data_IF_659512764302
#
_entry.id   IF_659512764302
#
_cell.length_a   1.000
_cell.length_b   1.000
_cell.length_c   1.000
_cell.angle_alpha   90.00
_cell.angle_beta   90.00
_cell.angle_gamma   90.00
#
_symmetry.space_group_name_H-M   'P 1'
#
loop_
_entity.id
_entity.type
_entity.pdbx_description
1 polymer ?
#
# COMPACT_ATOMS: atom_id res chain seq x y z
N UNK A 1 -13.86 2.25 7.89
CA UNK A 1 -14.17 0.65 8.10
C UNK A 1 -14.34 -0.76 7.42
N UNK A 2 -15.00 -0.27 6.36
CA UNK A 2 -15.77 -1.54 5.55
C UNK A 2 -14.75 -1.44 4.28
N UNK A 3 -14.59 -0.50 3.66
CA UNK A 3 -13.53 -0.03 2.73
C UNK A 3 -12.00 -0.61 2.72
N UNK A 4 -11.58 -0.32 4.12
CA UNK A 4 -10.31 -0.28 3.99
C UNK A 4 -10.32 -2.53 4.40
N UNK A 5 -11.25 -2.91 4.91
CA UNK A 5 -11.32 -4.18 4.88
C UNK A 5 -11.51 -4.86 3.62
N UNK A 6 -12.62 -4.80 2.93
CA UNK A 6 -12.59 -4.96 1.16
C UNK A 6 -11.27 -4.58 0.67
N UNK A 7 -10.82 -4.17 1.01
CA UNK A 7 -9.57 -3.87 0.25
C UNK A 7 -8.58 -4.90 0.48
N UNK A 8 -8.24 -5.45 1.71
CA UNK A 8 -7.66 -6.00 2.33
C UNK A 8 -7.92 -7.38 2.07
N UNK A 9 -9.12 -7.89 2.19
CA UNK A 9 -9.77 -8.77 1.69
C UNK A 9 -9.41 -9.09 -0.07
N UNK A 10 -9.50 -8.19 -1.07
CA UNK A 10 -9.43 -8.20 -1.57
C UNK A 10 -7.81 -8.48 -2.50
N UNK A 11 -7.07 -8.34 -2.13
CA UNK A 11 -5.57 -8.40 -2.37
C UNK A 11 -5.28 -9.60 -1.74
N UNK A 12 -5.78 -10.03 -0.80
CA UNK A 12 -5.23 -11.53 -0.29
C UNK A 12 -6.32 -12.57 -0.94
N UNK A 13 -7.57 -12.44 -1.75
CA UNK A 13 -8.12 -12.96 -2.66
C UNK A 13 -7.35 -13.14 -4.13
N UNK A 14 -6.60 -12.15 -4.57
CA UNK A 14 -5.66 -12.03 -5.86
C UNK A 14 -4.51 -12.32 -5.47
N UNK A 15 -4.11 -12.69 -4.18
CA UNK A 15 -3.10 -13.07 -3.73
C UNK A 15 -2.96 -15.15 -3.50
N UNK A 16 -3.51 -15.41 -2.64
CA UNK A 16 -4.03 -17.06 -3.08
C UNK A 16 -5.09 -17.37 -3.34
N UNK A 17 -5.95 -16.92 -3.76
CA UNK A 17 -7.31 -17.81 -4.88
C UNK A 17 -6.86 -17.81 -6.48
N UNK A 18 -6.26 -16.68 -6.82
CA UNK A 18 -5.69 -16.23 -8.25
C UNK A 18 -4.44 -16.70 -8.42
N UNK A 19 -3.52 -16.44 -7.33
CA UNK A 19 -1.89 -17.12 -7.36
C UNK A 19 -0.97 -16.07 -7.71
N UNK A 20 -1.36 -14.67 -7.90
CA UNK A 20 -0.64 -13.76 -8.20
C UNK A 20 0.04 -12.89 -6.76
N UNK A 21 1.55 -13.55 -7.13
CA UNK A 21 2.39 -13.17 -5.57
C UNK A 21 2.75 -11.35 -5.62
N UNK A 22 2.39 -11.04 -4.62
CA UNK A 22 2.58 -9.79 -4.65
C UNK A 22 4.15 -9.29 -4.39
N UNK A 23 4.59 -8.28 -5.38
CA UNK A 23 5.82 -7.87 -5.06
C UNK A 23 6.08 -7.24 -3.65
N UNK A 24 7.33 -6.54 -3.24
CA UNK A 24 7.86 -6.06 -1.81
C UNK A 24 6.65 -4.76 -1.46
N UNK A 25 6.94 -4.00 -2.80
CA UNK A 25 6.22 -2.75 -2.55
C UNK A 25 4.37 -3.00 -2.31
N UNK A 26 3.87 -3.93 -2.91
CA UNK A 26 2.69 -4.30 -2.77
C UNK A 26 2.50 -4.90 -1.59
N UNK A 27 2.94 -5.54 -0.73
CA UNK A 27 3.06 -5.57 0.93
C UNK A 27 3.12 -4.83 1.59
N UNK A 28 4.06 -3.52 1.35
CA UNK A 28 3.95 -2.78 1.93
C UNK A 28 2.45 -1.38 1.98
N UNK A 29 2.15 -1.36 0.91
CA UNK A 29 0.41 -0.41 0.91
C UNK A 29 -0.14 -1.27 1.27
N UNK A 30 0.07 -2.57 2.11
CA UNK A 30 -1.27 -3.10 2.46
C UNK A 30 -1.54 -2.36 3.84
N UNK A 31 -0.02 -1.98 4.37
CA UNK A 31 0.04 -1.40 6.14
C UNK A 31 -0.91 -0.65 6.06
N UNK A 32 -0.70 0.95 5.73
CA UNK A 32 -1.99 1.81 5.37
C UNK A 32 -3.32 1.10 5.80
N UNK A 33 -3.70 0.02 5.27
CA UNK A 33 -5.59 -0.17 5.13
C UNK A 33 -5.32 -0.74 6.63
N UNK A 34 -4.53 -1.56 7.00
CA UNK A 34 -4.23 -2.33 8.04
C UNK A 34 -3.98 -1.48 9.39
N UNK A 35 -3.66 -0.10 9.60
CA UNK A 35 -3.41 0.47 10.33
C UNK A 35 -4.82 1.20 10.48
N UNK A 36 -5.32 1.27 9.29
CA UNK A 36 -6.58 2.73 9.14
C UNK A 36 -7.44 1.68 10.21
N UNK A 37 -7.97 0.13 9.97
CA UNK A 37 -8.70 -0.09 10.36
C UNK A 37 -8.47 -0.21 12.25
N UNK A 38 -7.46 -0.64 12.55
CA UNK A 38 -7.13 -0.22 13.89
C UNK A 38 -7.43 1.05 14.37
N UNK A 39 -7.16 2.41 13.63
CA UNK A 39 -6.88 3.51 14.46
C UNK A 39 -8.94 3.79 14.43
N UNK A 40 -9.42 3.45 13.34
CA UNK A 40 -11.14 3.67 13.26
C UNK A 40 -11.56 2.94 14.40
N UNK A 41 -11.30 1.25 14.48
CA UNK A 41 -11.47 1.01 15.88
C UNK A 41 -11.33 1.68 17.16
N UNK A 42 -9.87 2.62 17.01
CA UNK A 42 -9.90 3.62 18.26
C UNK A 42 -10.39 4.57 18.54
N UNK A 43 -10.78 5.28 17.29
CA UNK A 43 -12.13 6.13 17.23
C UNK A 43 -13.44 5.91 17.72
N UNK A 44 -14.14 4.93 17.30
CA UNK A 44 -15.22 4.01 18.20
C UNK A 44 -15.17 3.80 19.61
N UNK A 45 -13.67 3.19 20.30
CA UNK A 45 -13.57 2.87 21.37
C UNK A 45 -13.13 4.34 22.37
N UNK A 46 -12.14 4.95 21.82
CA UNK A 46 -12.05 6.45 22.61
C UNK A 46 -12.78 7.61 22.44
N UNK A 47 -13.72 7.79 22.78
CA UNK A 47 -14.55 9.39 22.21
C UNK A 47 -13.60 10.49 22.64
N UNK A 48 -12.42 10.20 23.50
CA UNK A 48 -11.65 11.44 23.16
C UNK A 48 -10.71 11.89 22.40
N UNK A 49 -10.23 12.76 22.30
CA UNK A 49 -9.56 13.06 21.07
C UNK A 49 -9.66 12.82 19.44
N UNK A 50 -10.88 12.54 19.56
CA UNK A 50 -11.09 11.85 18.05
C UNK A 50 -10.65 12.55 16.77
N UNK A 51 -10.51 13.93 16.78
CA UNK A 51 -9.89 15.05 15.98
C UNK A 51 -8.46 14.65 15.58
N UNK A 52 -7.51 14.21 16.63
CA UNK A 52 -6.18 13.94 16.28
C UNK A 52 -6.31 12.20 15.71
N UNK A 53 -7.23 11.72 16.12
CA UNK A 53 -7.44 9.77 15.46
C UNK A 53 -7.43 10.35 13.85
N UNK A 54 -8.08 11.43 13.37
CA UNK A 54 -8.67 11.54 12.08
C UNK A 54 -7.40 12.42 11.42
N UNK A 55 -6.74 12.64 11.80
CA UNK A 55 -5.59 13.54 11.26
C UNK A 55 -4.48 12.55 11.21
N UNK A 56 -4.39 11.64 12.24
CA UNK A 56 -3.28 10.69 11.97
C UNK A 56 -3.81 9.70 10.58
N UNK A 57 -4.99 9.49 10.61
CA UNK A 57 -5.60 9.01 9.81
C UNK A 57 -5.30 9.57 8.01
N UNK A 58 -5.56 10.58 8.07
CA UNK A 58 -5.41 11.75 6.69
C UNK A 58 -3.62 11.54 6.53
N UNK A 59 -2.85 11.95 7.95
CA UNK A 59 -1.29 11.36 7.15
C UNK A 59 -0.99 10.04 6.58
N UNK A 60 -1.60 9.03 7.23
CA UNK A 60 -1.05 7.67 6.88
C UNK A 60 -1.95 7.48 5.31
N UNK A 61 -2.72 7.66 5.09
CA UNK A 61 -3.29 8.00 3.24
C UNK A 61 -2.28 8.92 2.53
N UNK A 62 -1.70 9.85 3.04
CA UNK A 62 -0.86 10.77 2.36
C UNK A 62 0.50 10.04 2.15
N UNK A 63 0.65 9.60 3.19
CA UNK A 63 2.25 8.20 2.83
C UNK A 63 2.01 7.24 2.02
N UNK A 64 1.09 6.46 1.90
CA UNK A 64 0.16 5.89 1.14
C UNK A 64 0.32 6.09 -0.24
N UNK A 65 -0.38 7.45 -0.37
CA UNK A 65 0.03 7.55 -1.94
C UNK A 65 1.51 8.22 -2.45
N UNK A 66 2.03 8.66 -1.54
CA UNK A 66 3.45 8.66 -1.96
C UNK A 66 3.99 7.67 -1.93
N UNK A 67 4.00 6.64 -1.18
CA UNK A 67 4.38 5.40 -1.70
C UNK A 67 3.94 4.64 -3.11
N UNK A 68 2.73 4.52 -3.32
CA UNK A 68 1.82 4.14 -4.43
C UNK A 68 2.31 4.94 -5.77
N UNK A 69 2.30 6.17 -5.53
CA UNK A 69 3.06 7.14 -6.50
C UNK A 69 4.49 6.85 -7.07
N UNK A 70 5.58 6.40 -5.99
CA UNK A 70 6.55 5.49 -6.26
C UNK A 70 6.79 3.99 -7.04
N UNK A 71 5.42 3.40 -6.53
CA UNK A 71 5.63 2.18 -6.99
C UNK A 71 5.03 2.12 -8.60
N UNK A 72 3.94 3.28 -8.85
CA UNK A 72 3.59 3.20 -10.32
C UNK A 72 4.91 4.11 -11.37
N UNK A 73 5.31 4.56 -10.74
CA UNK A 73 6.90 5.09 -11.14
C UNK A 73 7.87 4.38 -11.45
N UNK A 74 8.06 3.20 -11.03
CA UNK A 74 8.69 1.95 -11.37
C UNK A 74 8.27 1.42 -12.39
N UNK A 75 6.54 1.03 -12.45
CA UNK A 75 5.87 0.09 -12.93
C UNK A 75 6.34 0.82 -14.44
N UNK A 76 5.81 2.21 -14.51
CA UNK A 76 6.34 2.91 -15.97
C UNK A 76 7.83 2.95 -16.19
N UNK A 77 8.60 2.88 -15.49
CA UNK A 77 10.10 2.78 -16.18
C UNK A 77 10.44 4.32 -15.48
N UNK A 78 9.78 5.21 -14.61
CA UNK A 78 10.20 6.40 -14.58
C UNK A 78 11.62 6.46 -13.16
N UNK A 79 11.02 5.02 -12.86
CA UNK A 79 11.99 5.19 -11.64
C UNK A 79 13.17 4.13 -11.30
N UNK A 80 14.12 4.69 -11.02
CA UNK A 80 15.23 2.62 -10.97
C UNK A 80 13.74 2.21 -9.83
N UNK A 81 13.98 0.91 -9.52
CA UNK A 81 13.66 -0.25 -8.94
C UNK A 81 15.05 -0.22 -7.45
N UNK A 82 14.18 0.04 -6.11
CA UNK A 82 14.93 0.09 -5.68
C UNK A 82 15.21 -0.85 -4.53
N UNK A 83 15.91 -1.49 -3.46
CA UNK A 83 16.30 -2.66 -2.82
C UNK A 83 14.76 -3.34 -2.10
N UNK A 84 14.22 -2.18 -1.80
CA UNK A 84 12.91 -2.80 -1.29
C UNK A 84 12.16 -4.13 -2.15
N UNK A 85 12.14 -4.08 -4.00
CA UNK A 85 12.02 -4.41 -5.04
C UNK A 85 12.33 -5.50 -4.75
N UNK A 86 13.45 -6.07 -3.83
CA UNK A 86 14.12 -7.52 -3.97
C UNK A 86 15.13 -7.24 -5.05
N UNK A 87 15.72 -6.47 -6.01
CA UNK A 87 16.74 -6.50 -6.82
C UNK A 87 17.95 -5.81 -6.38
N UNK A 88 18.54 -7.04 -5.62
CA UNK A 88 19.59 -6.94 -5.56
C UNK A 88 20.73 -6.86 -6.22
N UNK A 89 20.90 -5.55 -6.57
CA UNK A 89 22.38 -5.38 -8.06
C UNK A 89 23.33 -6.50 -7.46
N UNK A 90 23.01 -7.26 -8.55
CA UNK A 90 24.46 -8.18 -8.82
C UNK A 90 25.85 -7.98 -8.74
N UNK A 91 26.47 -6.88 -7.98
CA UNK A 91 27.77 -5.97 -8.17
C UNK A 91 28.85 -6.32 -7.01
N UNK A 92 28.29 -7.29 -6.02
CA UNK A 92 29.11 -7.71 -5.35
C UNK A 92 29.09 -9.07 -4.88
N UNK A 93 30.37 -9.76 -4.72
CA UNK A 93 30.72 -11.25 -4.84
C UNK A 93 29.76 -12.17 -4.31
N UNK A 94 28.94 -12.56 -4.88
CA UNK A 94 28.20 -13.73 -4.27
C UNK A 94 28.71 -15.10 -4.12
N UNK A 95 28.32 -15.46 -3.14
CA UNK A 95 28.67 -16.64 -2.91
C UNK A 95 27.51 -17.76 -3.33
N UNK A 96 28.13 -18.96 -3.62
CA UNK A 96 27.23 -20.13 -3.94
C UNK A 96 26.00 -20.53 -3.82
N UNK A 97 25.95 -19.74 -1.95
CA UNK A 97 24.72 -20.45 -1.02
C UNK A 97 23.72 -19.07 -1.29
N UNK A 98 24.46 -17.83 -0.91
CA UNK A 98 23.47 -16.54 -2.11
C UNK A 98 22.87 -16.43 -2.76
N UNK A 99 23.26 -17.21 -3.69
CA UNK A 99 22.92 -17.50 -5.08
C UNK A 99 21.57 -18.77 -5.33
N UNK A 100 21.80 -19.87 -4.35
CA UNK A 100 20.74 -20.60 -4.48
C UNK A 100 19.61 -20.32 -3.48
N UNK A 101 19.67 -19.76 -2.36
CA UNK A 101 18.64 -18.97 -1.89
C UNK A 101 18.15 -17.68 -3.15
N UNK A 102 18.48 -16.84 -3.44
CA UNK A 102 18.18 -16.12 -4.03
C UNK A 102 17.41 -16.73 -5.36
N UNK A 103 17.53 -17.87 -5.77
CA UNK A 103 16.67 -18.47 -6.86
C UNK A 103 15.33 -19.10 -6.04
N UNK A 104 16.03 -19.72 -4.74
CA UNK A 104 14.39 -20.42 -4.21
C UNK A 104 13.74 -19.59 -3.66
N UNK A 105 13.99 -17.63 -3.52
CA UNK A 105 13.24 -16.62 -2.99
C UNK A 105 12.70 -15.97 -4.72
N UNK A 106 11.64 -16.49 -4.91
CA UNK A 106 10.83 -16.10 -6.16
C UNK A 106 10.58 -14.55 -5.89
N UNK A 107 11.17 -13.87 -5.65
CA UNK A 107 10.85 -12.40 -5.87
C UNK A 107 10.58 -12.05 -6.94
N UNK A 108 9.48 -11.18 -6.77
CA UNK A 108 8.74 -10.58 -8.60
C UNK A 108 8.84 -8.76 -7.93
N UNK A 109 9.58 -8.89 -9.48
CA UNK A 109 10.10 -7.29 -9.74
C UNK A 109 8.73 -6.70 -9.56
N UNK A 110 9.51 -5.62 -8.98
CA UNK A 110 7.75 -4.54 -8.94
C UNK A 110 7.57 -3.83 -9.93
N UNK A 111 8.59 -4.18 -11.55
CA UNK A 111 8.25 -3.34 -12.87
C UNK A 111 7.16 -4.35 -13.26
N UNK A 112 7.33 -5.61 -12.64
CA UNK A 112 6.47 -6.68 -13.71
C UNK A 112 4.95 -6.44 -12.95
N UNK A 113 4.17 -5.79 -13.53
CA UNK A 113 2.42 -5.75 -13.34
C UNK A 113 1.86 -7.25 -13.74
N UNK A 114 1.95 -7.82 -12.64
CA UNK A 114 0.95 -9.03 -12.59
C UNK A 114 -0.49 -9.46 -13.06
N UNK A 115 -1.02 -8.47 -12.41
CA UNK A 115 -2.50 -8.39 -12.50
C UNK A 115 -2.88 -6.92 -12.57
N UNK A 116 -3.86 -6.77 -13.96
CA UNK A 116 -3.90 -5.59 -14.15
C UNK A 116 -6.21 -5.97 -14.36
N UNK A 117 -6.44 -4.82 -14.15
CA UNK A 117 -7.93 -4.56 -14.38
C UNK A 117 -8.50 -3.09 -15.08
N UNK A 118 -9.31 -3.65 -15.83
CA UNK A 118 -9.09 -2.87 -17.13
C UNK A 118 -8.33 -2.54 -17.75
N UNK A 119 -7.33 -3.06 -17.68
CA UNK A 119 -5.95 -2.14 -18.17
C UNK A 119 -5.23 -1.25 -17.06
N UNK A 120 -5.83 -1.13 -15.98
CA UNK A 120 -5.35 -0.34 -14.95
C UNK A 120 -4.25 -1.22 -14.00
N UNK A 121 -3.34 -0.96 -13.81
CA UNK A 121 -2.54 -1.78 -12.86
C UNK A 121 -2.71 -1.24 -11.07
N UNK A 122 -3.26 -2.25 -10.51
CA UNK A 122 -3.58 -2.16 -9.36
C UNK A 122 -2.78 -0.82 -8.02
N UNK A 123 -1.78 -0.63 -8.21
CA UNK A 123 -1.08 0.54 -7.69
C UNK A 123 -1.85 2.01 -8.23
N UNK A 124 -1.96 2.05 -9.63
CA UNK A 124 -2.89 2.81 -10.65
C UNK A 124 -4.39 3.18 -9.28
N UNK A 125 -5.25 2.35 -9.32
CA UNK A 125 -6.29 1.84 -8.71
C UNK A 125 -6.28 2.23 -7.19
N UNK A 126 -4.68 1.50 -6.43
CA UNK A 126 -4.33 2.27 -5.58
C UNK A 126 -4.28 4.14 -4.86
N UNK A 127 -4.05 4.63 -5.68
CA UNK A 127 -3.45 5.73 -5.98
C UNK A 127 -4.94 6.57 -5.65
N UNK A 128 -6.02 6.28 -6.47
CA UNK A 128 -7.49 6.76 -6.78
C UNK A 128 -7.85 6.54 -5.88
N UNK A 129 -7.78 5.14 -4.84
CA UNK A 129 -8.75 5.05 -3.58
C UNK A 129 -8.48 6.23 -2.56
N UNK A 130 -6.73 5.73 -2.22
CA UNK A 130 -6.16 6.92 -0.89
C UNK A 130 -6.64 8.10 -1.37
N UNK A 131 -6.95 8.87 -2.78
CA UNK A 131 -7.26 10.46 -2.77
C UNK A 131 -8.57 10.32 -2.36
N UNK A 132 -9.83 9.25 -2.62
CA UNK A 132 -11.37 9.31 -2.17
C UNK A 132 -11.21 9.23 -0.84
N UNK A 133 -10.29 8.27 -0.27
CA UNK A 133 -10.66 8.06 1.53
C UNK A 133 -9.61 9.63 1.79
N UNK A 134 -8.72 10.76 1.89
CA UNK A 134 -8.92 12.06 1.84
C UNK A 134 -9.42 12.79 1.64
N UNK A 135 -9.86 13.29 0.75
CA UNK A 135 -11.21 13.96 0.64
C UNK A 135 -12.25 13.73 1.40
N UNK A 136 -12.34 12.38 1.43
CA UNK A 136 -13.97 11.86 2.81
C UNK A 136 -13.31 12.42 4.48
N UNK A 137 -11.83 11.89 4.19
CA UNK A 137 -11.20 12.40 6.03
C UNK A 137 -11.31 14.08 5.64
N UNK A 138 -11.39 14.71 5.19
CA UNK A 138 -10.81 16.06 5.17
C UNK A 138 -12.15 16.83 5.47
N UNK A 139 -14.01 15.91 4.76
CA UNK A 139 -14.68 16.63 4.94
C UNK A 139 -15.28 16.31 6.24
N UNK A 140 -15.10 15.38 6.64
CA UNK A 140 -15.31 15.00 8.24
C UNK A 140 -14.14 15.46 9.42
N UNK A 141 -12.87 15.91 9.09
CA UNK A 141 -12.23 16.76 9.55
C UNK A 141 -12.93 18.49 10.18
N UNK A 142 -13.06 18.79 8.83
CA UNK A 142 -13.53 20.49 8.70
C UNK A 142 -14.95 20.13 10.08
N UNK A 143 -15.75 18.94 9.20
CA UNK A 143 -17.08 18.86 10.05
C UNK A 143 -16.80 19.27 11.66
N UNK A 144 -15.53 18.37 12.15
CA UNK A 144 -15.21 18.58 13.76
C UNK A 144 -15.00 20.24 14.05
N UNK A 145 -14.41 20.74 13.34
CA UNK A 145 -14.10 21.84 13.51
C UNK A 145 -15.08 22.85 13.39
N UNK A 146 -16.30 23.02 12.40
CA UNK A 146 -17.16 23.98 12.80
C UNK A 146 -18.22 23.87 14.18
N UNK A 147 -18.45 22.31 14.84
CA UNK A 147 -19.02 21.73 15.84
C UNK A 147 -18.61 22.61 17.09
N UNK A 148 -17.28 22.89 17.12
CA UNK A 148 -16.57 23.28 18.23
C UNK A 148 -16.80 24.89 18.47
#
# INVERSE_FOLDING_TARGET
>A
FLFSFIALISAFFIEYVLGHQPCNLCLIERIPYGLSIMIIMAIFLIKKNQKFLVLLLILIFVFSIAISFYHYGIEQGFFKESFVCGVKNLTESITKEDLLKQLSEKTISCRDVTFRIFGLSLTSINIVINLLFIITLLKIFNKYEKYK
#
